data_IF_284944525434
#
_entry.id   IF_284944525434
#
_cell.length_a   1.000
_cell.length_b   1.000
_cell.length_c   1.000
_cell.angle_alpha   90.00
_cell.angle_beta   90.00
_cell.angle_gamma   90.00
#
_symmetry.space_group_name_H-M   'P 1'
#
loop_
_entity.id
_entity.type
_entity.pdbx_description
1 polymer ?
#
# COMPACT_ATOMS: atom_id res chain seq x y z
N UNK A 1 -18.43 -0.99 0.28
CA UNK A 1 -17.70 -2.58 -0.33
C UNK A 1 -18.70 -3.25 0.06
N UNK A 2 -20.38 -2.99 -0.98
CA UNK A 2 -21.53 -4.06 -0.44
C UNK A 2 -21.50 -5.64 -0.77
N UNK A 3 -20.88 -5.83 -2.23
CA UNK A 3 -20.94 -7.13 -2.77
C UNK A 3 -20.10 -7.65 -2.07
N UNK A 4 -18.90 -7.30 -1.74
CA UNK A 4 -17.58 -8.02 -0.50
C UNK A 4 -18.29 -8.80 0.63
N UNK A 5 -18.84 -7.93 1.12
CA UNK A 5 -19.90 -7.86 2.37
C UNK A 5 -21.10 -8.76 2.17
N UNK A 6 -21.82 -8.97 0.89
CA UNK A 6 -22.59 -9.57 0.92
C UNK A 6 -22.59 -11.39 0.58
N UNK A 7 -21.17 -11.31 -0.33
CA UNK A 7 -20.58 -12.66 0.25
C UNK A 7 -20.03 -13.44 0.79
N UNK A 8 -19.59 -12.71 1.63
CA UNK A 8 -18.90 -12.96 2.71
C UNK A 8 -17.77 -13.65 2.70
N UNK A 9 -17.14 -12.74 1.92
CA UNK A 9 -14.74 -12.79 1.92
C UNK A 9 -14.66 -12.10 3.27
N UNK A 10 -13.17 -12.32 3.42
CA UNK A 10 -12.71 -12.17 4.89
C UNK A 10 -11.83 -10.59 4.62
N UNK A 11 -11.91 -10.41 3.12
CA UNK A 11 -11.55 -8.70 3.19
C UNK A 11 -11.58 -8.84 1.45
N UNK A 12 -10.49 -7.34 1.48
CA UNK A 12 -9.90 -6.91 -0.02
C UNK A 12 -8.41 -6.69 0.15
N UNK A 13 -7.49 -7.46 -1.29
CA UNK A 13 -6.47 -6.96 -1.42
C UNK A 13 -6.47 -6.05 -2.52
N UNK A 14 -5.66 -5.33 -1.99
CA UNK A 14 -5.24 -3.83 -2.89
C UNK A 14 -3.33 -3.97 -3.79
N UNK A 15 -3.57 -4.19 -5.15
CA UNK A 15 -2.45 -3.95 -5.96
C UNK A 15 -2.30 -2.99 -6.91
N UNK A 16 -1.62 -1.45 -6.14
CA UNK A 16 -0.69 -1.83 -5.35
C UNK A 16 -0.75 -0.18 -4.88
N UNK A 17 0.03 -0.36 -3.84
CA UNK A 17 -0.27 0.88 -2.40
C UNK A 17 0.10 2.48 -3.18
N UNK A 18 1.34 2.08 -4.40
CA UNK A 18 1.82 3.16 -4.35
C UNK A 18 1.38 3.72 -5.64
N UNK A 19 -0.27 3.36 -6.36
CA UNK A 19 -0.89 3.95 -7.33
C UNK A 19 -1.92 4.47 -6.71
N UNK A 20 -2.51 4.40 -5.64
CA UNK A 20 -3.31 5.62 -4.58
C UNK A 20 -2.66 7.06 -4.69
N UNK A 21 -3.63 7.90 -4.15
CA UNK A 21 -3.29 9.03 -3.84
C UNK A 21 -2.15 9.25 -2.33
N UNK A 22 -0.98 8.15 -2.47
CA UNK A 22 -0.31 8.51 -1.40
C UNK A 22 0.11 9.69 -0.44
N UNK A 23 0.80 10.96 -1.31
CA UNK A 23 0.89 12.36 -1.15
C UNK A 23 -0.04 13.18 -0.65
N UNK A 24 -1.59 12.88 -0.99
CA UNK A 24 -2.69 13.07 -0.61
C UNK A 24 -2.59 15.06 -1.71
N UNK A 25 -1.99 14.63 -2.83
CA UNK A 25 -2.00 16.14 -3.89
C UNK A 25 -2.47 15.46 -4.67
N UNK A 26 -3.07 14.68 -5.42
CA UNK A 26 -3.57 14.45 -6.65
C UNK A 26 -5.17 14.63 -6.65
N UNK A 27 -5.90 14.01 -5.86
CA UNK A 27 -7.52 14.19 -5.11
C UNK A 27 -7.77 15.11 -4.67
N UNK A 28 -7.25 15.64 -3.58
CA UNK A 28 -7.63 16.51 -2.81
C UNK A 28 -8.33 15.95 -1.12
N UNK A 29 -7.83 14.92 -1.26
CA UNK A 29 -8.74 13.59 -0.61
C UNK A 29 -8.29 13.38 0.53
N UNK A 30 -6.61 14.10 0.85
CA UNK A 30 -5.81 13.49 1.63
C UNK A 30 -5.22 12.32 1.05
N UNK A 31 -4.10 11.97 2.30
CA UNK A 31 -3.25 10.77 1.52
C UNK A 31 -4.15 9.54 1.82
N UNK A 32 -3.97 8.18 1.05
CA UNK A 32 -4.24 6.90 0.72
C UNK A 32 -5.95 7.02 0.41
N UNK A 33 -6.48 8.02 -0.39
CA UNK A 33 -8.51 8.12 -0.33
C UNK A 33 -8.61 6.48 -0.76
N UNK A 34 -8.36 5.56 -1.89
CA UNK A 34 -9.02 4.31 -1.81
C UNK A 34 -8.79 3.11 -0.41
N UNK A 35 -7.26 3.04 -0.02
CA UNK A 35 -7.04 2.27 1.16
C UNK A 35 -8.31 3.03 2.23
N UNK A 36 -8.32 4.42 2.36
CA UNK A 36 -8.90 4.93 3.41
C UNK A 36 -10.82 4.56 3.20
N UNK A 37 -10.79 4.66 1.57
CA UNK A 37 -12.23 4.11 1.71
C UNK A 37 -12.69 2.49 1.89
N UNK A 38 -11.59 1.60 1.42
CA UNK A 38 -11.77 -0.06 2.30
C UNK A 38 -11.75 0.05 3.50
N UNK A 39 -10.79 0.51 4.17
CA UNK A 39 -11.03 0.44 5.87
C UNK A 39 -12.29 1.46 6.38
N UNK A 40 -12.53 1.87 6.07
CA UNK A 40 -14.02 2.73 6.70
C UNK A 40 -15.38 2.15 6.37
N UNK A 41 -15.12 1.12 4.92
CA UNK A 41 -16.56 0.17 4.90
C UNK A 41 -15.78 -1.37 5.43
N UNK A 42 -14.59 -1.52 5.24
CA UNK A 42 -14.70 -3.50 5.78
C UNK A 42 -13.67 -2.92 7.51
N UNK A 43 -13.31 -2.10 8.13
CA UNK A 43 -13.06 -2.30 9.16
C UNK A 43 -14.15 -2.25 10.23
N UNK A 44 -13.93 -2.79 11.32
CA UNK A 44 -14.90 -3.23 12.58
C UNK A 44 -14.65 -1.39 13.33
N UNK A 45 -15.99 -0.95 13.72
CA UNK A 45 -15.80 0.03 14.80
C UNK A 45 -15.06 -0.74 15.94
N UNK A 46 -13.88 -0.30 16.11
CA UNK A 46 -13.91 -0.71 17.47
C UNK A 46 -14.11 -0.16 18.41
N UNK A 47 -14.90 0.09 18.57
CA UNK A 47 -15.74 0.77 20.03
C UNK A 47 -14.53 0.04 21.15
N UNK A 48 -14.05 0.62 21.28
CA UNK A 48 -12.56 0.36 22.66
C UNK A 48 -13.30 -0.40 23.29
N UNK A 49 -13.87 -1.85 23.39
CA UNK A 49 -13.98 -2.21 24.66
C UNK A 49 -12.24 -2.67 25.25
N UNK A 50 -12.09 -1.94 25.96
CA UNK A 50 -11.48 -1.95 27.00
C UNK A 50 -11.48 -3.42 27.86
N UNK A 51 -11.31 -4.56 27.40
CA UNK A 51 -11.81 -5.55 28.39
C UNK A 51 -9.94 -5.81 28.31
N UNK A 52 -9.89 -5.12 29.64
CA UNK A 52 -8.56 -5.65 30.60
C UNK A 52 -8.33 -6.59 30.73
N UNK A 53 -7.33 -7.53 30.18
CA UNK A 53 -6.77 -8.74 30.46
C UNK A 53 -5.72 -8.36 31.11
N UNK A 54 -5.96 -8.96 32.44
CA UNK A 54 -5.15 -8.44 33.88
C UNK A 54 -4.44 -9.97 33.98
N UNK A 55 -3.42 -9.89 33.15
CA UNK A 55 -2.50 -10.71 33.13
C UNK A 55 -1.44 -10.66 34.15
N UNK A 56 -1.17 -11.41 35.10
CA UNK A 56 -0.74 -11.47 36.31
C UNK A 56 0.85 -12.27 35.67
N UNK A 57 2.14 -11.21 35.59
CA UNK A 57 3.74 -11.41 35.62
C UNK A 57 3.99 -12.64 35.61
N UNK A 58 3.81 -13.53 34.70
CA UNK A 58 5.01 -14.79 35.36
C UNK A 58 6.10 -14.59 34.40
N UNK A 59 7.25 -14.27 34.80
CA UNK A 59 8.26 -14.17 34.04
C UNK A 59 9.05 -15.57 33.75
N UNK A 60 9.58 -15.79 32.88
CA UNK A 60 10.45 -16.53 31.85
C UNK A 60 11.59 -16.24 31.47
N UNK A 61 12.77 -15.80 32.06
CA UNK A 61 13.98 -16.07 31.49
C UNK A 61 14.19 -16.40 29.95
N UNK A 62 15.21 -15.04 29.69
CA UNK A 62 15.56 -15.11 28.44
C UNK A 62 16.37 -16.00 27.59
N UNK A 63 16.12 -16.76 26.69
CA UNK A 63 16.60 -17.76 25.77
C UNK A 63 17.24 -16.96 24.50
N UNK A 64 18.20 -16.32 24.17
CA UNK A 64 18.53 -16.06 22.80
C UNK A 64 18.36 -17.29 22.14
N UNK A 65 17.53 -17.19 20.90
CA UNK A 65 17.53 -17.53 19.59
C UNK A 65 18.11 -16.63 18.39
N UNK A 66 19.46 -16.37 18.06
CA UNK A 66 20.06 -15.64 17.09
C UNK A 66 20.21 -16.55 16.31
N UNK A 67 18.80 -16.04 14.64
CA UNK A 67 18.81 -16.22 13.33
C UNK A 67 18.84 -15.86 12.41
N UNK A 68 20.06 -14.88 12.27
CA UNK A 68 20.25 -14.55 10.92
C UNK A 68 19.52 -15.12 9.66
N UNK A 69 18.62 -14.06 8.86
CA UNK A 69 18.05 -14.50 8.04
C UNK A 69 18.95 -13.39 7.01
N UNK A 70 20.09 -14.25 6.62
CA UNK A 70 20.79 -13.76 5.70
C UNK A 70 19.78 -14.12 4.07
N UNK A 71 19.26 -12.76 3.65
CA UNK A 71 18.72 -12.53 2.74
C UNK A 71 19.41 -11.84 1.49
N UNK A 72 20.96 -13.15 1.03
CA UNK A 72 21.23 -12.91 -0.29
C UNK A 72 20.56 -12.65 -0.95
N UNK A 73 20.23 -11.40 -1.07
CA UNK A 73 19.65 -11.08 -2.79
C UNK A 73 20.56 -10.63 -3.79
N UNK A 74 20.49 -11.68 -4.65
CA UNK A 74 21.26 -11.93 -5.93
C UNK A 74 20.76 -10.57 -6.74
N UNK A 75 21.90 -9.54 -6.98
CA UNK A 75 21.78 -8.41 -7.81
C UNK A 75 21.30 -8.81 -9.33
N UNK A 76 20.05 -8.76 -10.02
CA UNK A 76 20.20 -9.34 -11.25
C UNK A 76 21.29 -7.95 -12.24
N UNK A 77 22.07 -8.66 -12.75
CA UNK A 77 23.39 -7.69 -13.64
C UNK A 77 22.19 -7.33 -14.86
N UNK A 78 21.77 -5.84 -14.67
CA UNK A 78 21.41 -5.34 -15.93
C UNK A 78 22.84 -4.48 -16.89
N UNK A 79 22.86 -6.00 -17.88
CA UNK A 79 23.59 -5.06 -18.84
C UNK A 79 22.99 -3.91 -19.23
N UNK A 80 23.89 -2.32 -19.32
CA UNK A 80 23.67 -1.20 -19.82
C UNK A 80 23.87 -1.76 -21.54
N UNK A 81 22.90 -1.77 -22.12
CA UNK A 81 22.32 -1.12 -23.49
C UNK A 81 21.49 0.29 -23.89
N UNK A 82 22.59 1.08 -23.92
CA UNK A 82 22.32 2.48 -24.42
C UNK A 82 22.00 2.44 -25.85
N UNK A 83 20.93 2.16 -25.47
CA UNK A 83 19.51 2.93 -27.38
C UNK A 83 19.01 4.40 -26.74
N UNK A 84 19.84 6.13 -27.02
CA UNK A 84 19.39 7.15 -27.19
C UNK A 84 18.66 7.23 -28.19
N UNK A 85 17.01 7.18 -27.88
CA UNK A 85 16.17 7.55 -29.39
C UNK A 85 15.62 9.17 -29.09
N UNK A 86 16.74 10.01 -29.14
CA UNK A 86 15.93 11.56 -29.23
C UNK A 86 15.14 11.55 -30.13
N UNK A 87 13.55 11.17 -29.93
CA UNK A 87 13.00 12.10 -31.13
C UNK A 87 12.14 13.16 -30.06
N UNK A 88 12.80 14.15 -30.28
CA UNK A 88 11.98 15.52 -30.70
C UNK A 88 11.07 15.34 -32.01
N UNK A 89 9.81 15.48 -31.51
CA UNK A 89 9.30 16.42 -32.92
C UNK A 89 8.14 17.09 -32.06
N UNK A 90 8.18 18.70 -32.30
CA UNK A 90 7.20 19.43 -32.18
C UNK A 90 6.09 19.30 -33.49
N UNK A 91 4.58 19.55 -32.78
CA UNK A 91 3.34 19.69 -33.67
C UNK A 91 2.62 20.22 -32.70
N UNK A 92 2.68 21.98 -32.99
CA UNK A 92 1.17 22.85 -32.92
C UNK A 92 -0.23 22.66 -32.50
N UNK A 93 -0.39 23.48 -31.89
CA UNK A 93 -1.63 23.80 -30.87
C UNK A 93 -3.12 23.94 -31.97
N UNK A 94 -3.96 23.26 -31.66
CA UNK A 94 -5.25 23.00 -31.89
C UNK A 94 -6.42 24.81 -31.93
N UNK A 95 -6.00 25.33 -33.00
CA UNK A 95 -7.17 26.93 -33.25
C UNK A 95 -8.45 26.69 -32.81
N UNK A 96 -9.07 26.71 -31.95
CA UNK A 96 -10.73 27.03 -31.39
C UNK A 96 -10.96 27.47 -32.41
N UNK A 97 -12.79 27.33 -32.65
CA UNK A 97 -13.46 28.01 -33.62
C UNK A 97 -14.40 28.85 -33.32
N UNK A 98 -14.77 30.07 -33.77
CA UNK A 98 -15.24 31.37 -33.53
C UNK A 98 -16.87 30.80 -33.33
#
# INVERSE_FOLDING_TARGET
>A
MKWLKEKGYGGAFIWTLDFDDFKGTSCGKGPYPLLNAINNELGSESTASTESFDTTTAEPENTEADTDIDMTTAEPETTDDDTDIDMTTSAAEPTRPI
#
